data_IF_007380734762
#
_entry.id   IF_007380734762
#
_cell.length_a   1.000
_cell.length_b   1.000
_cell.length_c   1.000
_cell.angle_alpha   90.00
_cell.angle_beta   90.00
_cell.angle_gamma   90.00
#
_symmetry.space_group_name_H-M   'P 1'
#
loop_
_entity.id
_entity.type
_entity.pdbx_description
1 polymer ?
#
# COMPACT_ATOMS: atom_id res chain seq x y z
N UNK A 1 84.71 11.25 -9.54
CA UNK A 1 84.43 10.31 -8.66
C UNK A 1 82.50 10.64 -8.69
N UNK A 2 81.54 10.06 -9.40
CA UNK A 2 80.28 10.49 -9.25
C UNK A 2 79.75 8.72 -8.77
N UNK A 3 78.90 8.79 -7.72
CA UNK A 3 78.54 7.59 -7.10
C UNK A 3 77.15 8.01 -6.85
N UNK A 4 76.33 6.84 -8.55
CA UNK A 4 75.15 6.28 -8.79
C UNK A 4 74.59 5.91 -7.89
N UNK A 5 73.08 6.57 -7.17
CA UNK A 5 72.26 5.42 -6.55
C UNK A 5 71.16 5.41 -7.07
N UNK A 6 70.92 4.04 -7.73
CA UNK A 6 69.83 3.81 -8.19
C UNK A 6 68.85 2.62 -7.05
N UNK A 7 67.72 4.05 -7.30
CA UNK A 7 66.54 3.84 -6.58
C UNK A 7 65.71 2.50 -6.86
N UNK A 8 65.11 1.57 -6.47
CA UNK A 8 64.72 0.33 -7.07
C UNK A 8 63.30 0.62 -6.67
N UNK A 9 62.02 0.65 -7.29
CA UNK A 9 60.83 0.70 -7.20
C UNK A 9 59.91 -0.78 -7.01
N UNK A 10 59.97 -0.88 -5.82
CA UNK A 10 58.99 -2.31 -5.46
C UNK A 10 57.57 -1.82 -6.00
N UNK A 11 57.11 -2.50 -7.03
CA UNK A 11 55.77 -2.58 -7.38
C UNK A 11 54.67 -3.90 -6.51
N UNK A 12 54.24 -3.28 -5.33
CA UNK A 12 53.01 -4.32 -4.58
C UNK A 12 51.79 -3.90 -5.28
N UNK A 13 51.99 -5.92 -6.15
CA UNK A 13 50.86 -6.33 -6.30
C UNK A 13 49.43 -6.21 -5.60
N UNK A 14 49.01 -5.19 -5.42
CA UNK A 14 47.48 -5.58 -4.75
C UNK A 14 46.62 -6.77 -5.94
N UNK A 15 46.89 -7.67 -5.34
CA UNK A 15 45.80 -8.95 -5.72
C UNK A 15 44.05 -8.45 -5.15
N UNK A 16 43.10 -8.35 -6.05
CA UNK A 16 41.73 -8.03 -6.02
C UNK A 16 40.83 -9.31 -4.87
N UNK A 17 41.14 -9.15 -3.59
CA UNK A 17 40.54 -9.67 -2.76
C UNK A 17 38.89 -9.87 -3.40
N UNK A 18 38.91 -11.02 -4.21
CA UNK A 18 37.47 -11.00 -4.37
C UNK A 18 36.25 -11.46 -3.41
N UNK A 19 35.56 -10.89 -3.06
CA UNK A 19 34.68 -11.09 -1.59
C UNK A 19 33.27 -11.95 -2.06
N UNK A 20 33.76 -13.44 -1.43
CA UNK A 20 33.29 -14.52 -1.79
C UNK A 20 31.94 -13.95 -1.59
N UNK A 21 30.83 -13.89 -1.92
CA UNK A 21 29.85 -13.90 -1.54
C UNK A 21 29.61 -14.89 -1.02
N UNK A 22 29.15 -15.16 0.40
CA UNK A 22 28.73 -16.93 0.90
C UNK A 22 27.69 -17.75 0.22
N UNK A 23 28.00 -18.49 -0.49
CA UNK A 23 26.33 -18.99 -1.22
C UNK A 23 25.41 -19.12 0.22
N UNK A 24 24.06 -18.66 -0.71
CA UNK A 24 22.92 -18.97 0.58
C UNK A 24 22.71 -20.28 1.11
N UNK A 25 22.10 -20.27 2.00
CA UNK A 25 22.08 -21.75 2.66
C UNK A 25 20.74 -22.05 1.85
N UNK A 26 20.45 -23.34 1.08
CA UNK A 26 20.07 -24.00 0.64
C UNK A 26 18.05 -24.40 1.34
N UNK A 27 17.55 -23.80 0.77
CA UNK A 27 15.82 -22.82 1.26
C UNK A 27 15.73 -24.62 1.70
N UNK A 28 15.09 -24.78 2.79
CA UNK A 28 14.25 -25.31 3.41
C UNK A 28 13.05 -26.14 2.81
N UNK A 29 12.56 -27.66 2.88
CA UNK A 29 11.40 -27.69 2.29
C UNK A 29 10.33 -26.78 2.44
N UNK A 30 10.00 -26.83 3.51
CA UNK A 30 8.93 -25.46 3.37
C UNK A 30 8.82 -24.44 2.50
N UNK A 31 10.03 -24.17 2.49
CA UNK A 31 10.06 -22.88 1.25
C UNK A 31 10.08 -22.99 0.29
N UNK A 32 10.89 -24.06 -0.18
CA UNK A 32 10.60 -24.17 -1.68
C UNK A 32 8.68 -25.08 -1.90
N UNK A 33 8.46 -25.51 -1.02
CA UNK A 33 6.60 -25.26 -1.32
C UNK A 33 5.98 -24.11 -1.34
N UNK A 34 6.21 -23.04 -0.79
CA UNK A 34 6.14 -21.57 -0.44
C UNK A 34 6.52 -20.63 -2.40
N UNK A 35 7.77 -21.13 -2.53
CA UNK A 35 8.28 -20.79 -3.70
C UNK A 35 7.40 -20.78 -4.76
N UNK A 36 7.45 -22.50 -4.65
CA UNK A 36 6.59 -22.80 -6.14
C UNK A 36 5.33 -22.06 -6.04
N UNK A 37 4.04 -22.15 -4.91
CA UNK A 37 2.72 -21.62 -4.91
C UNK A 37 2.74 -20.12 -5.35
N UNK A 38 4.30 -19.55 -4.79
CA UNK A 38 4.35 -17.69 -5.25
C UNK A 38 4.56 -17.72 -6.54
N UNK A 39 4.89 -18.65 -7.43
CA UNK A 39 5.48 -18.34 -8.53
C UNK A 39 4.66 -18.82 -9.27
N UNK A 40 3.59 -19.61 -8.86
CA UNK A 40 2.49 -19.85 -9.55
C UNK A 40 1.19 -18.83 -9.70
N UNK A 41 1.18 -18.23 -8.37
CA UNK A 41 0.64 -16.94 -8.28
C UNK A 41 1.05 -16.39 -9.03
N UNK A 42 2.38 -15.39 -9.36
CA UNK A 42 2.71 -14.27 -9.84
C UNK A 42 2.67 -15.05 -11.81
N UNK A 43 2.95 -16.07 -12.17
CA UNK A 43 2.19 -16.38 -13.57
C UNK A 43 1.19 -16.33 -13.72
N UNK A 44 0.20 -16.33 -12.80
CA UNK A 44 -1.28 -16.28 -13.31
C UNK A 44 -1.55 -14.60 -13.30
N UNK A 45 -1.95 -13.97 -14.57
CA UNK A 45 -1.99 -12.92 -14.79
C UNK A 45 -3.43 -12.27 -14.09
N UNK A 46 -3.28 -11.80 -13.74
CA UNK A 46 -4.70 -11.13 -12.76
C UNK A 46 -4.98 -9.71 -12.87
N UNK A 47 -4.15 -9.34 -14.23
CA UNK A 47 -4.26 -7.70 -14.62
C UNK A 47 -5.80 -7.74 -14.86
N UNK A 48 -6.38 -6.42 -14.56
CA UNK A 48 -8.25 -6.42 -15.11
C UNK A 48 -8.44 -6.26 -16.53
N UNK A 49 -7.24 -6.54 -18.00
CA UNK A 49 -7.60 -6.24 -18.45
C UNK A 49 -7.82 -7.75 -19.73
N UNK A 50 -6.34 -8.32 -19.24
CA UNK A 50 -6.20 -9.49 -19.68
C UNK A 50 -6.13 -10.73 -18.85
N UNK A 51 -6.15 -10.60 -17.84
CA UNK A 51 -5.78 -11.40 -16.21
C UNK A 51 -7.06 -12.39 -15.99
N UNK A 52 -7.36 -12.89 -15.06
CA UNK A 52 -8.47 -13.07 -14.10
C UNK A 52 -8.02 -13.89 -12.58
N UNK A 53 -9.03 -12.87 -11.71
CA UNK A 53 -8.44 -13.46 -10.43
C UNK A 53 -9.04 -14.80 -9.82
N UNK A 54 -10.83 -14.42 -10.72
CA UNK A 54 -11.53 -16.11 -10.69
C UNK A 54 -10.25 -17.62 -10.97
N UNK A 55 -9.47 -17.25 -12.03
CA UNK A 55 -8.45 -18.22 -12.32
C UNK A 55 -7.34 -18.49 -11.51
N UNK A 56 -7.58 -17.83 -11.22
CA UNK A 56 -6.14 -17.30 -9.77
C UNK A 56 -6.84 -18.30 -8.86
N UNK A 57 -7.72 -18.03 -8.22
CA UNK A 57 -8.83 -18.06 -7.00
C UNK A 57 -9.34 -19.97 -7.30
N UNK A 58 -9.38 -20.58 -8.48
CA UNK A 58 -9.70 -21.64 -9.08
C UNK A 58 -8.41 -22.59 -8.46
N UNK A 59 -7.32 -22.09 -8.66
CA UNK A 59 -6.09 -22.21 -8.20
C UNK A 59 -5.91 -22.65 -7.22
N UNK A 60 -5.84 -21.48 -6.14
CA UNK A 60 -5.41 -21.50 -4.72
C UNK A 60 -6.85 -22.69 -4.51
N UNK A 61 -7.85 -23.11 -4.80
CA UNK A 61 -8.71 -23.87 -4.21
C UNK A 61 -8.30 -25.12 -4.29
N UNK A 62 -7.61 -25.15 -5.89
CA UNK A 62 -7.46 -26.75 -5.94
C UNK A 62 -6.09 -26.79 -5.12
N UNK A 63 -4.82 -25.90 -4.92
CA UNK A 63 -3.80 -25.83 -3.68
C UNK A 63 -4.77 -26.27 -2.50
N UNK A 64 -5.43 -25.78 -1.83
CA UNK A 64 -5.96 -26.06 -0.47
C UNK A 64 -6.79 -27.11 0.07
N UNK A 65 -7.51 -27.75 -1.28
CA UNK A 65 -8.39 -28.96 -1.18
C UNK A 65 -7.44 -30.34 -1.30
N UNK A 66 -5.88 -29.82 -2.07
CA UNK A 66 -4.65 -31.23 -2.19
C UNK A 66 -4.27 -30.86 -0.93
N UNK A 67 -4.61 -30.29 0.31
CA UNK A 67 -4.02 -30.15 1.58
C UNK A 67 -5.27 -30.68 2.63
N UNK A 68 -6.35 -30.77 1.96
CA UNK A 68 -7.14 -31.18 2.93
C UNK A 68 -8.21 -30.44 3.51
N UNK A 69 -8.34 -29.14 3.01
CA UNK A 69 -9.65 -28.39 3.49
C UNK A 69 -10.61 -28.94 2.14
N UNK A 70 -11.82 -28.61 3.16
CA UNK A 70 -13.23 -29.37 2.19
C UNK A 70 -14.04 -28.28 1.87
N UNK A 71 -14.96 -28.69 0.89
CA UNK A 71 -15.73 -27.53 0.51
C UNK A 71 -16.89 -27.21 1.69
N UNK A 72 -17.04 -27.06 3.10
CA UNK A 72 -17.30 -26.62 3.90
C UNK A 72 -16.79 -25.30 4.48
N UNK A 73 -15.24 -25.70 4.21
CA UNK A 73 -14.35 -24.46 4.81
C UNK A 73 -13.85 -23.50 3.81
N UNK A 74 -14.19 -23.18 2.65
CA UNK A 74 -13.78 -23.08 1.40
C UNK A 74 -15.15 -22.03 0.34
N UNK A 75 -15.29 -20.82 0.66
CA UNK A 75 -16.17 -20.52 -0.35
C UNK A 75 -15.65 -19.79 -1.60
N UNK A 76 -16.08 -19.89 -2.71
CA UNK A 76 -15.58 -19.43 -3.84
C UNK A 76 -16.77 -17.88 -4.45
N UNK A 77 -16.16 -16.73 -4.67
CA UNK A 77 -17.10 -16.03 -5.70
C UNK A 77 -17.01 -15.14 -6.28
N UNK A 78 -17.71 -15.69 -7.40
CA UNK A 78 -17.78 -14.46 -8.56
C UNK A 78 -19.15 -13.85 -8.31
N UNK A 79 -19.44 -12.32 -9.40
CA UNK A 79 -20.40 -11.99 -9.54
C UNK A 79 -20.83 -12.21 -11.14
N UNK A 80 -22.10 -12.34 -11.59
CA UNK A 80 -22.39 -12.20 -13.05
C UNK A 80 -21.82 -11.03 -14.17
N UNK A 81 -22.15 -10.03 -13.81
CA UNK A 81 -21.28 -9.17 -14.33
C UNK A 81 -19.89 -8.83 -14.59
N UNK A 82 -18.96 -9.43 -13.50
CA UNK A 82 -17.66 -9.66 -13.55
C UNK A 82 -17.20 -10.96 -12.95
N UNK A 83 -17.32 -11.78 -14.24
CA UNK A 83 -16.93 -13.20 -13.77
C UNK A 83 -15.30 -13.66 -13.78
N UNK A 84 -14.24 -12.85 -14.12
CA UNK A 84 -12.79 -12.66 -13.86
C UNK A 84 -12.20 -12.16 -12.72
N UNK A 85 -13.32 -11.58 -11.84
CA UNK A 85 -13.02 -10.60 -10.59
C UNK A 85 -13.43 -11.53 -9.93
N UNK A 86 -13.02 -12.62 -9.55
CA UNK A 86 -14.01 -13.41 -8.37
C UNK A 86 -13.03 -13.55 -7.53
N UNK A 87 -12.86 -14.15 -6.40
CA UNK A 87 -12.13 -14.43 -5.06
C UNK A 87 -12.76 -15.30 -4.40
N UNK A 88 -11.85 -15.66 -3.24
CA UNK A 88 -11.76 -17.13 -2.52
C UNK A 88 -12.04 -16.58 -0.76
N UNK A 89 -12.55 -17.17 -0.13
CA UNK A 89 -12.94 -17.00 1.44
C UNK A 89 -12.84 -18.28 1.69
N UNK A 90 -11.49 -18.42 3.10
CA UNK A 90 -11.05 -20.00 3.97
C UNK A 90 -11.25 -19.60 4.83
N UNK A 91 -11.98 -20.29 5.67
CA UNK A 91 -12.24 -20.47 7.01
C UNK A 91 -11.24 -21.96 7.59
N UNK A 92 -10.75 -21.23 8.48
CA UNK A 92 -9.51 -22.29 9.12
C UNK A 92 -10.01 -22.80 11.19
N UNK A 93 -10.72 -23.53 11.53
CA UNK A 93 -11.56 -23.20 12.22
C UNK A 93 -10.97 -22.96 13.90
N UNK A 94 -11.32 -22.29 14.65
CA UNK A 94 -10.46 -22.63 15.99
C UNK A 94 -10.82 -23.35 17.40
N UNK A 95 -10.84 -23.45 18.20
CA UNK A 95 -11.36 -24.62 19.44
C UNK A 95 -12.27 -23.89 20.21
N UNK A 96 -11.71 -22.67 20.44
CA UNK A 96 -12.60 -21.29 20.90
C UNK A 96 -14.09 -21.39 20.00
N UNK A 97 -15.60 -21.16 21.04
CA UNK A 97 -16.35 -20.35 20.19
C UNK A 97 -16.61 -18.82 20.70
N UNK A 98 -15.75 -18.98 21.37
CA UNK A 98 -16.36 -17.22 22.47
C UNK A 98 -15.22 -16.52 21.77
N UNK A 99 -14.46 -16.87 21.51
CA UNK A 99 -12.93 -15.95 20.87
C UNK A 99 -13.51 -15.80 19.58
N UNK A 100 -13.33 -14.38 19.22
CA UNK A 100 -13.89 -13.68 18.10
C UNK A 100 -12.98 -14.09 17.01
N UNK A 101 -13.00 -14.18 15.47
CA UNK A 101 -12.15 -14.91 14.19
C UNK A 101 -11.18 -13.71 14.37
N UNK A 102 -9.94 -13.87 13.77
CA UNK A 102 -9.30 -13.48 12.89
C UNK A 102 -9.53 -13.19 11.70
N UNK A 103 -9.24 -11.98 10.66
CA UNK A 103 -9.12 -12.26 9.06
C UNK A 103 -7.93 -11.80 8.52
N UNK A 104 -7.58 -12.48 7.43
CA UNK A 104 -6.35 -12.28 6.82
C UNK A 104 -6.98 -11.70 5.51
N UNK A 105 -6.51 -10.58 5.16
CA UNK A 105 -7.06 -9.81 3.83
C UNK A 105 -5.81 -10.04 2.93
N UNK A 106 -6.40 -10.09 1.99
CA UNK A 106 -5.26 -9.74 0.64
C UNK A 106 -6.29 -9.65 -1.11
N UNK A 107 -5.51 -9.28 -2.26
CA UNK A 107 -6.02 -9.28 -3.38
C UNK A 107 -5.39 -9.65 -4.42
N UNK A 108 -5.47 -10.01 -5.29
CA UNK A 108 -5.11 -11.03 -6.21
C UNK A 108 -5.18 -10.60 -7.48
N UNK A 109 -5.64 -9.28 -7.63
CA UNK A 109 -5.64 -8.28 -8.94
C UNK A 109 -3.85 -7.78 -8.66
N UNK A 110 -3.67 -7.11 -10.07
CA UNK A 110 -2.48 -6.66 -10.22
C UNK A 110 -2.74 -5.29 -11.15
N UNK A 111 -2.08 -4.47 -11.09
CA UNK A 111 -1.82 -3.42 -12.08
C UNK A 111 -1.33 -4.21 -13.60
N UNK A 112 -1.72 -3.11 -14.53
CA UNK A 112 -1.58 -3.88 -15.90
C UNK A 112 0.07 -3.56 -16.23
N UNK A 113 0.51 -4.75 -16.29
CA UNK A 113 2.31 -4.52 -17.08
C UNK A 113 2.06 -4.60 -18.43
N UNK A 114 2.88 -3.76 -19.37
CA UNK A 114 2.73 -3.61 -20.48
C UNK A 114 4.04 -4.32 -21.30
N UNK A 115 3.85 -5.85 -21.81
CA UNK A 115 5.40 -6.37 -22.17
C UNK A 115 6.33 -5.77 -22.72
N UNK A 116 6.02 -4.63 -23.83
CA UNK A 116 7.11 -3.84 -24.09
C UNK A 116 7.76 -2.98 -23.07
N UNK A 117 7.08 -2.41 -22.39
CA UNK A 117 8.07 -1.64 -21.68
C UNK A 117 8.88 -2.25 -20.27
N UNK A 118 9.11 -3.56 -20.39
CA UNK A 118 9.82 -4.13 -19.24
C UNK A 118 10.84 -4.81 -19.53
N UNK A 119 11.92 -5.24 -18.91
CA UNK A 119 13.25 -5.51 -19.59
C UNK A 119 13.11 -6.95 -19.08
N UNK A 120 12.33 -7.49 -18.18
CA UNK A 120 11.69 -9.22 -18.08
C UNK A 120 10.39 -9.24 -18.69
N UNK A 121 9.93 -10.13 -18.63
CA UNK A 121 8.28 -10.74 -18.37
C UNK A 121 7.44 -10.22 -17.70
N UNK A 122 6.81 -9.71 -17.31
CA UNK A 122 6.08 -8.95 -16.10
C UNK A 122 5.55 -10.51 -15.43
N UNK A 123 4.65 -11.17 -16.63
CA UNK A 123 3.80 -12.57 -15.94
C UNK A 123 5.24 -13.68 -15.91
N UNK A 124 6.14 -13.53 -15.45
CA UNK A 124 7.36 -14.67 -14.97
C UNK A 124 7.46 -14.28 -13.92
N UNK A 125 7.94 -15.47 -13.33
CA UNK A 125 8.54 -15.68 -11.64
C UNK A 125 10.16 -15.37 -12.13
N UNK A 126 10.74 -14.36 -12.10
CA UNK A 126 12.17 -14.88 -12.29
C UNK A 126 13.26 -14.27 -11.03
N UNK A 127 14.15 -15.28 -10.64
CA UNK A 127 14.83 -15.41 -9.65
C UNK A 127 16.34 -14.61 -10.40
N UNK A 128 16.60 -13.59 -9.67
CA UNK A 128 18.27 -13.34 -10.09
C UNK A 128 18.22 -12.09 -8.77
N UNK A 129 19.89 -12.23 -8.98
CA UNK A 129 20.70 -10.92 -8.04
C UNK A 129 19.83 -10.99 -6.48
N UNK A 130 19.15 -11.73 -6.05
CA UNK A 130 18.55 -11.78 -5.19
C UNK A 130 17.04 -11.39 -4.73
N UNK A 131 16.85 -11.33 -5.94
CA UNK A 131 15.21 -10.25 -6.28
C UNK A 131 14.26 -11.66 -6.67
N UNK A 132 13.21 -11.86 -6.47
CA UNK A 132 12.15 -12.44 -7.39
C UNK A 132 11.36 -10.85 -7.97
N UNK A 133 11.19 -11.49 -9.64
CA UNK A 133 10.82 -9.76 -10.03
C UNK A 133 9.75 -10.98 -11.35
N UNK A 134 8.95 -9.99 -11.09
CA UNK A 134 7.27 -10.29 -11.68
C UNK A 134 6.49 -9.07 -11.04
N UNK A 135 4.98 -9.02 -12.13
CA UNK A 135 4.29 -8.46 -11.67
C UNK A 135 3.15 -8.70 -10.18
N UNK A 136 3.18 -8.42 -9.25
CA UNK A 136 2.57 -8.62 -8.00
C UNK A 136 3.91 -9.26 -7.43
N UNK A 137 4.99 -9.24 -7.43
CA UNK A 137 5.80 -9.85 -6.42
C UNK A 137 5.93 -9.44 -5.59
N UNK A 138 5.70 -7.66 -5.29
CA UNK A 138 5.72 -6.47 -4.07
C UNK A 138 4.39 -6.71 -3.77
N UNK A 139 3.66 -6.08 -4.57
CA UNK A 139 2.22 -5.93 -4.21
C UNK A 139 1.32 -6.93 -5.10
N UNK A 140 0.66 -8.06 -4.18
CA UNK A 140 1.09 -8.35 -3.24
C UNK A 140 0.69 -9.49 -2.85
N UNK A 141 1.25 -10.46 -4.05
CA UNK A 141 0.99 -12.05 -4.01
C UNK A 141 2.15 -12.28 -3.29
N UNK A 142 3.15 -11.87 -2.83
CA UNK A 142 4.12 -12.35 -1.89
C UNK A 142 3.12 -12.69 -0.44
N UNK A 143 2.54 -11.88 0.28
CA UNK A 143 1.33 -11.79 0.96
C UNK A 143 0.73 -12.78 1.36
N UNK A 144 -0.43 -12.75 -0.31
CA UNK A 144 -1.19 -13.75 -0.32
C UNK A 144 -0.62 -15.07 -0.29
N UNK A 145 0.38 -15.34 -0.72
CA UNK A 145 1.32 -16.55 -0.67
C UNK A 145 1.94 -16.77 0.43
N UNK A 146 1.87 -16.04 0.99
CA UNK A 146 2.30 -16.35 2.80
C UNK A 146 0.61 -16.98 3.34
N UNK A 147 0.09 -16.30 3.38
CA UNK A 147 -1.50 -16.56 4.33
C UNK A 147 -2.13 -18.19 3.46
N UNK A 148 -2.02 -18.18 2.75
CA UNK A 148 -2.32 -19.74 1.77
C UNK A 148 -1.48 -20.59 2.36
N UNK A 149 -0.30 -20.77 1.97
CA UNK A 149 1.22 -21.66 2.76
C UNK A 149 1.17 -21.41 4.01
N UNK A 150 0.58 -20.80 5.08
CA UNK A 150 0.57 -20.51 6.67
C UNK A 150 -0.72 -21.70 6.74
N UNK A 151 -1.92 -21.70 5.95
CA UNK A 151 -2.96 -22.43 6.40
C UNK A 151 -2.71 -23.76 6.28
N UNK A 152 -1.82 -23.83 4.99
CA UNK A 152 -1.86 -25.16 4.46
C UNK A 152 -0.70 -25.75 5.31
N UNK A 153 -0.25 -25.13 5.93
CA UNK A 153 1.23 -25.51 7.05
C UNK A 153 0.41 -26.27 8.29
N UNK A 154 -0.59 -25.08 8.59
CA UNK A 154 -0.99 -25.32 9.87
C UNK A 154 -1.77 -26.89 9.52
N UNK A 155 -2.91 -27.15 8.37
CA UNK A 155 -3.70 -28.59 8.46
C UNK A 155 -2.58 -29.46 8.30
N UNK A 156 -1.48 -29.34 7.71
CA UNK A 156 -0.23 -30.46 7.85
C UNK A 156 0.07 -30.39 9.41
N UNK A 157 0.52 -29.83 9.95
CA UNK A 157 0.87 -29.76 11.10
C UNK A 157 0.01 -30.21 12.43
N UNK A 158 -1.26 -29.93 12.20
CA UNK A 158 -2.68 -30.54 12.69
C UNK A 158 -2.88 -29.55 14.03
N UNK A 159 -1.61 -27.73 13.90
CA UNK A 159 -2.14 -26.93 14.62
C UNK A 159 -3.57 -26.47 14.40
N UNK A 160 -3.89 -26.54 16.29
CA UNK A 160 -5.58 -26.24 16.19
C UNK A 160 -5.02 -25.02 16.88
N UNK A 161 -5.88 -23.95 16.67
CA UNK A 161 -5.97 -22.50 16.69
C UNK A 161 -7.08 -22.17 18.23
N UNK A 162 -6.98 -21.56 19.04
CA UNK A 162 -7.57 -21.35 19.78
C UNK A 162 -8.94 -20.13 19.57
N UNK A 163 -8.81 -19.19 18.17
CA UNK A 163 -8.83 -18.22 17.13
C UNK A 163 -9.47 -19.08 15.77
N UNK A 164 -10.66 -18.85 15.55
CA UNK A 164 -11.07 -19.42 14.04
C UNK A 164 -10.29 -18.20 13.51
N UNK A 165 -9.62 -18.17 11.89
CA UNK A 165 -8.53 -17.60 11.22
C UNK A 165 -9.09 -17.52 10.08
N UNK A 166 -10.11 -16.64 9.12
CA UNK A 166 -10.29 -16.39 8.14
C UNK A 166 -9.05 -15.84 7.10
N UNK A 167 -9.37 -16.21 5.84
CA UNK A 167 -8.35 -15.92 4.99
C UNK A 167 -9.67 -14.98 3.60
N UNK A 168 -9.93 -14.27 3.27
CA UNK A 168 -10.13 -13.46 2.34
C UNK A 168 -9.09 -13.11 0.90
N UNK A 169 -9.27 -13.62 -0.48
CA UNK A 169 -8.21 -13.29 -1.53
C UNK A 169 -9.08 -12.65 -2.54
N UNK A 170 -9.46 -10.94 -2.98
CA UNK A 170 -10.24 -10.64 -3.56
C UNK A 170 -9.34 -10.10 -4.80
N UNK A 171 -10.75 -9.50 -5.61
CA UNK A 171 -9.92 -8.80 -6.45
C UNK A 171 -10.25 -7.78 -6.68
N UNK A 172 -9.72 -6.41 -7.15
CA UNK A 172 -10.21 -4.80 -7.58
C UNK A 172 -9.66 -3.74 -6.63
N UNK A 173 -9.05 -4.20 -5.96
CA UNK A 173 -8.16 -3.40 -5.45
C UNK A 173 -7.35 -2.17 -5.69
N UNK A 174 -6.78 -2.46 -6.99
CA UNK A 174 -5.73 -2.20 -7.76
C UNK A 174 -6.57 -1.04 -8.99
N UNK A 175 -8.27 -1.63 -9.39
CA UNK A 175 -8.89 -0.88 -9.99
C UNK A 175 -10.15 -0.42 -9.56
N UNK A 176 -9.97 0.78 -9.18
CA UNK A 176 -10.79 1.70 -8.10
C UNK A 176 -12.18 1.83 -9.47
N UNK A 177 -12.20 1.75 -10.62
CA UNK A 177 -13.92 1.78 -11.14
C UNK A 177 -13.99 0.84 -11.48
N UNK A 178 -13.73 -0.68 -10.89
CA UNK A 178 -14.26 -2.18 -11.60
C UNK A 178 -15.00 -2.39 -10.27
N UNK A 179 -15.44 -3.45 -9.88
CA UNK A 179 -15.46 -4.40 -9.39
C UNK A 179 -14.66 -4.65 -8.22
N UNK A 180 -15.29 -4.30 -7.04
CA UNK A 180 -14.13 -4.26 -5.97
C UNK A 180 -14.93 -5.65 -5.06
N UNK A 181 -13.86 -6.69 -4.63
CA UNK A 181 -14.23 -8.18 -4.18
C UNK A 181 -14.40 -7.88 -2.35
N UNK A 182 -13.42 -7.07 -1.58
CA UNK A 182 -13.84 -6.77 -0.08
C UNK A 182 -14.75 -5.79 -0.40
N UNK A 183 -15.07 -4.95 -1.03
CA UNK A 183 -16.25 -4.12 -1.10
C UNK A 183 -17.43 -4.95 -1.05
N UNK A 184 -17.48 -6.01 -1.90
CA UNK A 184 -19.15 -6.51 -2.38
C UNK A 184 -18.76 -7.55 -0.96
N UNK A 185 -17.64 -8.18 -0.56
CA UNK A 185 -18.12 -9.26 0.98
C UNK A 185 -18.61 -8.76 2.05
N UNK A 186 -17.88 -7.43 2.00
CA UNK A 186 -18.69 -6.48 2.76
C UNK A 186 -20.28 -5.95 3.27
N UNK A 187 -20.24 -5.34 2.05
CA UNK A 187 -21.92 -5.14 1.42
C UNK A 187 -23.00 -6.60 1.45
N UNK A 188 -22.67 -7.81 1.01
CA UNK A 188 -23.49 -8.91 0.85
C UNK A 188 -22.76 -10.15 1.42
N UNK A 189 -21.84 -10.03 2.12
CA UNK A 189 -21.83 -11.66 2.50
C UNK A 189 -20.93 -11.21 4.05
N UNK A 190 -21.35 -10.32 5.03
CA UNK A 190 -20.44 -9.31 6.16
C UNK A 190 -19.95 -10.77 6.97
N UNK A 191 -20.64 -12.03 7.16
CA UNK A 191 -20.47 -13.42 8.14
C UNK A 191 -19.49 -13.92 7.61
N UNK A 192 -19.44 -14.00 6.12
CA UNK A 192 -17.81 -14.55 5.61
C UNK A 192 -16.81 -14.03 6.16
N UNK A 193 -16.51 -12.58 6.13
CA UNK A 193 -15.58 -11.94 6.82
C UNK A 193 -15.57 -10.94 7.93
N UNK A 194 -16.52 -11.88 8.78
CA UNK A 194 -16.88 -11.12 10.65
C UNK A 194 -15.72 -11.55 10.91
N UNK A 195 -14.64 -10.50 11.64
CA UNK A 195 -13.89 -11.10 12.97
C UNK A 195 -13.63 -9.34 13.62
N UNK A 196 -12.62 -10.14 14.71
CA UNK A 196 -12.34 -8.95 15.56
C UNK A 196 -11.59 -7.52 15.09
N UNK A 197 -10.63 -8.15 14.29
CA UNK A 197 -9.27 -7.41 13.18
C UNK A 197 -9.53 -7.93 12.20
N UNK A 198 -8.73 -7.20 11.14
CA UNK A 198 -8.21 -7.96 10.34
C UNK A 198 -6.68 -7.57 9.78
N UNK A 199 -5.74 -8.72 9.32
CA UNK A 199 -4.57 -8.25 8.65
C UNK A 199 -4.23 -7.97 7.37
N UNK A 200 -4.12 -7.00 7.00
CA UNK A 200 -4.22 -6.77 5.25
C UNK A 200 -2.87 -5.88 4.65
N UNK A 201 -2.47 -5.73 4.03
CA UNK A 201 -1.21 -5.34 3.31
C UNK A 201 -0.66 -3.58 4.36
N UNK A 202 0.10 -2.92 3.76
CA UNK A 202 0.40 -1.36 3.75
C UNK A 202 1.59 -1.58 5.36
N UNK A 203 1.68 -2.87 5.45
CA UNK A 203 3.04 -2.84 6.49
C UNK A 203 4.24 -3.00 5.68
N UNK A 204 5.37 -3.68 7.05
CA UNK A 204 6.67 -4.06 6.40
C UNK A 204 8.03 -3.04 6.57
N UNK A 205 8.93 -3.56 5.90
CA UNK A 205 9.77 -3.11 6.48
C UNK A 205 10.76 -2.80 5.00
N UNK A 206 11.73 -1.51 5.35
CA UNK A 206 12.37 -0.64 4.45
C UNK A 206 13.46 -0.76 4.80
N UNK A 207 15.11 -1.05 3.79
CA UNK A 207 16.36 -1.27 3.96
C UNK A 207 16.99 0.46 3.68
N UNK A 208 18.16 0.06 4.01
CA UNK A 208 18.99 1.49 3.51
C UNK A 208 19.64 1.91 1.90
N UNK A 209 19.11 0.64 1.52
CA UNK A 209 19.51 0.39 0.36
C UNK A 209 21.06 -0.33 -0.48
N UNK A 210 21.54 -0.69 0.78
CA UNK A 210 22.39 -1.46 1.52
C UNK A 210 22.10 -2.57 2.06
N UNK A 211 21.01 -3.47 2.03
CA UNK A 211 20.11 -4.51 2.36
C UNK A 211 20.05 -4.19 3.82
N UNK A 212 20.71 -3.45 4.71
CA UNK A 212 19.85 -3.25 6.30
C UNK A 212 18.98 -2.72 6.36
N UNK A 213 17.96 -3.69 7.10
CA UNK A 213 16.55 -3.06 7.34
C UNK A 213 16.83 -1.31 8.42
N UNK A 214 16.13 -0.82 8.48
CA UNK A 214 16.30 0.03 9.30
C UNK A 214 14.54 0.59 9.82
N UNK A 215 13.83 0.36 9.51
CA UNK A 215 12.42 0.52 10.24
C UNK A 215 11.89 -0.65 9.72
N UNK A 216 10.89 -0.76 10.85
CA UNK A 216 9.88 -1.62 10.27
C UNK A 216 8.35 -1.17 10.72
N UNK A 217 7.52 -0.95 9.95
CA UNK A 217 6.00 -0.81 9.89
C UNK A 217 5.22 -1.19 10.42
N UNK A 218 4.37 -0.97 10.94
CA UNK A 218 2.81 -1.08 11.35
C UNK A 218 1.79 -0.42 10.70
N UNK A 219 0.99 -0.78 9.26
CA UNK A 219 -0.16 0.12 9.03
C UNK A 219 -1.30 0.00 9.88
N UNK A 220 -1.89 1.65 10.33
CA UNK A 220 -2.76 1.59 11.16
C UNK A 220 -3.18 2.72 10.78
N UNK A 221 -4.40 2.42 9.65
CA UNK A 221 -5.16 3.39 8.98
C UNK A 221 -4.54 4.34 7.73
N UNK A 222 -5.68 4.42 7.38
CA UNK A 222 -5.37 5.52 5.46
C UNK A 222 -6.08 6.45 5.19
N UNK A 223 -5.30 7.36 4.07
CA UNK A 223 -6.63 7.92 3.68
C UNK A 223 -7.50 8.22 2.88
N UNK A 224 -8.62 8.56 3.02
CA UNK A 224 -10.21 8.42 1.78
C UNK A 224 -9.16 8.95 0.67
N UNK A 225 -9.66 8.18 -0.61
CA UNK A 225 -9.83 9.06 -1.75
C UNK A 225 -10.84 9.83 -1.79
N UNK A 226 -10.55 10.84 -2.48
CA UNK A 226 -11.78 11.86 -3.21
C UNK A 226 -11.31 12.52 -4.40
N UNK A 227 -12.27 12.42 -5.72
CA UNK A 227 -12.26 13.16 -6.29
C UNK A 227 -13.20 13.93 -6.87
N UNK A 228 -12.86 15.18 -6.86
CA UNK A 228 -14.10 16.90 -7.40
C UNK A 228 -13.17 17.12 -8.67
N UNK A 229 -14.39 17.35 -9.68
CA UNK A 229 -14.60 18.49 -9.90
C UNK A 229 -15.16 19.53 -9.95
N UNK A 230 -13.85 20.31 -10.55
CA UNK A 230 -14.44 22.21 -10.74
C UNK A 230 -14.40 22.43 -12.00
N UNK A 231 -15.23 23.19 -12.40
CA UNK A 231 -15.83 23.26 -13.53
C UNK A 231 -16.28 25.43 -13.80
N UNK A 232 -15.78 25.74 -14.40
CA UNK A 232 -16.19 27.41 -14.51
C UNK A 232 -16.93 27.45 -16.59
N UNK A 233 -18.15 28.20 -16.04
CA UNK A 233 -19.03 28.11 -17.18
C UNK A 233 -19.05 29.44 -17.75
N UNK A 234 -19.23 30.08 -19.11
CA UNK A 234 -19.09 31.13 -19.84
C UNK A 234 -20.20 31.49 -20.63
N UNK A 235 -20.91 32.29 -21.53
CA UNK A 235 -21.64 32.29 -22.04
C UNK A 235 -20.74 31.85 -24.20
N UNK A 236 -19.52 32.40 -23.78
CA UNK A 236 -18.65 32.35 -25.06
C UNK A 236 -18.80 33.16 -25.92
N UNK A 237 -18.34 33.42 -26.85
CA UNK A 237 -18.35 33.86 -27.91
C UNK A 237 -17.67 33.99 -29.06
N UNK A 238 -17.24 35.20 -30.20
CA UNK A 238 -16.48 35.20 -31.06
C UNK A 238 -15.11 35.39 -30.34
N UNK A 239 -14.18 34.42 -31.05
CA UNK A 239 -12.49 34.62 -30.61
C UNK A 239 -12.03 36.11 -31.22
N UNK A 240 -12.66 36.68 -31.99
CA UNK A 240 -12.19 37.75 -32.27
C UNK A 240 -12.45 38.96 -31.80
N UNK A 241 -13.56 39.12 -30.95
CA UNK A 241 -14.11 40.07 -30.10
C UNK A 241 -13.24 39.39 -28.72
N UNK A 242 -12.55 39.77 -28.57
CA UNK A 242 -12.04 38.78 -27.36
C UNK A 242 -12.08 39.70 -25.63
N UNK A 243 -12.63 39.13 -24.79
CA UNK A 243 -13.12 39.34 -23.22
C UNK A 243 -12.16 38.65 -22.27
N UNK A 244 -12.05 39.46 -21.25
CA UNK A 244 -11.11 38.97 -20.08
C UNK A 244 -12.02 37.92 -19.09
N UNK A 245 -13.40 38.06 -19.58
CA UNK A 245 -14.22 36.76 -18.78
C UNK A 245 -14.39 35.40 -19.41
N UNK A 246 -13.34 34.58 -18.76
CA UNK A 246 -13.18 33.72 -20.29
C UNK A 246 -13.03 31.79 -19.36
N UNK A 247 -13.86 31.28 -19.52
CA UNK A 247 -14.22 29.87 -18.65
C UNK A 247 -12.05 29.75 -18.30
N UNK A 248 -11.28 29.42 -19.61
CA UNK A 248 -9.98 29.08 -19.58
C UNK A 248 -9.28 30.09 -18.30
N UNK A 249 -9.56 31.27 -18.25
CA UNK A 249 -8.78 32.12 -17.67
C UNK A 249 -9.40 31.97 -16.19
N UNK A 250 -10.92 31.38 -15.54
CA UNK A 250 -11.59 31.72 -14.28
C UNK A 250 -10.85 30.16 -13.61
N UNK A 251 -11.17 28.85 -14.60
CA UNK A 251 -10.15 27.89 -14.51
C UNK A 251 -8.91 27.78 -13.95
N UNK A 252 -7.87 29.14 -14.69
CA UNK A 252 -6.88 29.07 -14.47
C UNK A 252 -6.15 29.63 -13.33
N UNK A 253 -7.14 30.43 -13.17
CA UNK A 253 -7.07 31.37 -11.47
C UNK A 253 -7.62 30.67 -10.68
N UNK A 254 -8.56 29.86 -10.69
CA UNK A 254 -8.65 28.60 -9.61
C UNK A 254 -7.66 27.92 -9.08
N UNK A 255 -6.91 26.90 -10.12
CA UNK A 255 -5.59 26.05 -10.29
C UNK A 255 -4.66 26.59 -9.78
N UNK A 256 -4.39 28.38 -10.02
CA UNK A 256 -3.27 28.80 -8.79
C UNK A 256 -3.43 28.98 -7.06
N UNK A 257 -4.67 29.54 -7.11
CA UNK A 257 -5.05 29.64 -5.71
C UNK A 257 -5.06 28.19 -5.24
N UNK A 258 -5.61 27.36 -5.83
CA UNK A 258 -5.60 25.51 -5.24
C UNK A 258 -4.24 24.90 -5.01
N UNK A 259 -3.04 25.38 -5.92
CA UNK A 259 -1.78 25.38 -5.88
C UNK A 259 -1.15 25.81 -4.71
N UNK A 260 -1.43 27.29 -4.52
CA UNK A 260 -0.78 28.01 -3.37
C UNK A 260 -1.30 27.27 -1.97
N UNK A 261 -2.32 26.48 -1.52
CA UNK A 261 -3.03 26.60 -0.61
C UNK A 261 -2.91 25.06 -0.11
N UNK A 262 -2.49 25.37 1.39
CA UNK A 262 -2.53 23.59 1.57
C UNK A 262 -3.41 24.00 3.28
N UNK A 263 -4.09 22.50 3.07
CA UNK A 263 -4.63 22.21 4.05
C UNK A 263 -4.22 22.04 5.40
N UNK A 264 -5.25 22.89 6.64
CA UNK A 264 -4.50 22.72 7.95
C UNK A 264 -3.49 21.55 8.24
N UNK A 265 -2.53 21.59 9.12
CA UNK A 265 -1.98 20.39 9.92
C UNK A 265 -2.95 19.61 10.59
N UNK A 266 -2.83 18.39 10.56
CA UNK A 266 -3.72 17.41 11.38
C UNK A 266 -2.78 16.54 11.90
N UNK A 267 -3.18 15.99 13.52
CA UNK A 267 -2.19 14.29 13.53
C UNK A 267 -3.90 13.86 14.76
N UNK A 268 -3.41 12.57 14.49
CA UNK A 268 -4.18 11.70 14.90
C UNK A 268 -3.26 10.69 15.83
N UNK A 269 -3.23 10.05 16.46
CA UNK A 269 -2.77 8.95 17.35
C UNK A 269 -1.90 8.42 17.00
N UNK A 270 -2.09 7.79 15.55
CA UNK A 270 -1.13 6.77 14.41
C UNK A 270 0.09 7.53 14.21
N UNK A 271 -0.07 8.96 13.77
CA UNK A 271 0.66 9.74 13.31
C UNK A 271 1.05 10.47 14.17
N UNK A 272 1.25 10.77 15.64
CA UNK A 272 1.56 11.07 16.90
C UNK A 272 2.75 10.14 17.13
N UNK A 273 2.25 8.93 17.31
CA UNK A 273 3.51 7.55 17.14
C UNK A 273 4.08 7.69 16.60
N UNK A 274 3.93 7.61 14.98
CA UNK A 274 5.06 7.45 13.82
C UNK A 274 6.17 8.92 14.21
N UNK A 275 5.62 9.69 14.50
CA UNK A 275 6.41 11.25 14.15
C UNK A 275 7.54 10.94 15.93
N UNK A 276 6.84 10.52 16.51
CA UNK A 276 7.54 10.44 18.19
C UNK A 276 9.02 9.63 17.91
N UNK A 277 8.01 7.82 17.62
CA UNK A 277 9.01 7.04 17.65
C UNK A 277 10.15 7.07 16.60
N UNK A 278 9.93 7.74 15.57
CA UNK A 278 10.75 8.14 14.42
C UNK A 278 11.79 8.71 14.93
N UNK A 279 10.92 10.01 15.46
CA UNK A 279 11.93 11.41 15.71
C UNK A 279 13.02 10.87 16.63
N UNK A 280 12.29 9.84 18.07
CA UNK A 280 13.56 9.98 18.44
C UNK A 280 14.69 8.69 18.00
N UNK A 281 14.80 8.08 17.19
CA UNK A 281 15.37 7.03 16.03
C UNK A 281 16.65 8.14 15.27
N UNK A 282 16.50 9.33 15.40
CA UNK A 282 17.40 10.45 14.30
C UNK A 282 17.86 11.51 15.11
N UNK A 283 19.07 11.52 14.96
CA UNK A 283 19.57 13.08 15.54
C UNK A 283 20.02 14.09 14.82
N UNK A 284 19.21 14.05 13.51
CA UNK A 284 19.31 15.13 12.53
C UNK A 284 17.88 16.11 12.72
N UNK A 285 18.10 17.34 12.05
CA UNK A 285 17.32 18.14 11.68
C UNK A 285 15.63 17.88 12.06
N UNK A 286 15.18 16.76 10.96
CA UNK A 286 14.33 16.47 10.71
C UNK A 286 13.67 15.29 11.66
N UNK A 287 14.44 14.53 12.44
CA UNK A 287 14.08 14.08 13.44
C UNK A 287 13.45 15.07 15.13
N UNK A 288 14.61 16.55 14.83
CA UNK A 288 14.11 17.03 16.12
C UNK A 288 13.02 18.13 15.74
N UNK A 289 12.47 17.97 14.52
CA UNK A 289 11.48 18.51 13.98
C UNK A 289 10.08 17.64 14.33
N UNK A 290 10.26 16.52 13.87
CA UNK A 290 9.27 15.74 14.33
C UNK A 290 8.62 15.40 15.79
N UNK A 291 10.00 15.44 16.72
CA UNK A 291 9.56 15.69 17.99
C UNK A 291 8.78 17.16 17.88
N UNK A 292 9.39 18.20 17.97
CA UNK A 292 8.43 19.65 18.24
C UNK A 292 7.01 19.92 17.42
N UNK A 293 6.87 18.99 16.39
CA UNK A 293 5.42 19.23 15.88
C UNK A 293 4.51 18.38 17.06
N UNK A 294 5.16 17.05 17.23
CA UNK A 294 4.28 16.03 18.48
C UNK A 294 3.68 17.05 19.36
N UNK A 295 4.80 17.73 20.28
CA UNK A 295 5.18 18.37 21.12
C UNK A 295 3.90 20.25 21.13
N UNK A 296 4.31 20.60 20.21
CA UNK A 296 3.28 21.52 19.46
C UNK A 296 2.95 21.64 17.89
N UNK A 297 2.16 21.25 17.18
CA UNK A 297 1.07 21.49 16.44
C UNK A 297 1.08 22.29 15.52
N UNK A 298 1.20 23.65 16.18
CA UNK A 298 1.30 24.94 15.73
C UNK A 298 3.00 25.36 15.36
N UNK A 299 3.54 24.34 15.50
CA UNK A 299 5.23 25.45 15.23
C UNK A 299 5.84 24.91 13.80
N UNK A 300 5.44 26.48 13.55
CA UNK A 300 6.06 26.70 12.13
C UNK A 300 7.12 26.42 11.46
N UNK A 301 7.94 26.16 12.40
CA UNK A 301 9.31 26.36 12.34
C UNK A 301 9.71 24.65 11.47
N UNK A 302 9.09 24.07 12.53
CA UNK A 302 9.08 22.55 12.43
C UNK A 302 7.86 22.00 10.84
N UNK A 303 7.26 22.71 11.22
CA UNK A 303 6.38 22.29 9.96
C UNK A 303 6.84 22.39 8.67
N UNK A 304 7.94 23.44 8.31
CA UNK A 304 8.38 23.88 7.18
C UNK A 304 9.83 22.95 7.08
N UNK A 305 9.99 22.32 8.05
CA UNK A 305 11.25 20.99 7.67
C UNK A 305 10.52 19.79 7.54
N UNK A 306 9.56 19.56 7.96
CA UNK A 306 8.99 18.68 7.90
C UNK A 306 7.99 18.82 5.85
N UNK A 307 7.39 19.67 5.32
CA UNK A 307 7.30 19.96 4.50
C UNK A 307 8.39 19.78 3.49
N UNK A 308 9.60 19.83 3.76
CA UNK A 308 10.71 19.29 2.55
C UNK A 308 10.54 17.79 2.27
N UNK A 309 10.01 17.19 2.86
CA UNK A 309 9.62 15.75 2.32
C UNK A 309 8.29 15.29 2.38
N UNK A 310 8.04 15.23 0.93
CA UNK A 310 6.69 15.07 0.18
C UNK A 310 5.76 13.96 1.13
N UNK A 311 6.07 12.84 1.55
CA UNK A 311 5.57 11.89 2.54
C UNK A 311 5.10 12.52 3.77
N UNK A 312 6.21 12.80 4.43
CA UNK A 312 5.54 13.78 6.24
C UNK A 312 4.70 14.95 5.62
N UNK A 313 4.84 16.00 4.62
CA UNK A 313 3.93 17.09 4.29
C UNK A 313 2.43 16.20 4.33
N UNK A 314 2.36 14.70 3.51
CA UNK A 314 0.97 14.57 2.59
C UNK A 314 0.82 13.26 4.18
N UNK A 315 1.40 12.99 5.15
CA UNK A 315 0.73 12.88 6.21
C UNK A 315 0.07 13.72 7.46
N UNK A 316 0.48 14.65 7.14
CA UNK A 316 0.45 15.87 7.99
C UNK A 316 -1.13 16.62 8.03
N UNK A 317 -1.57 16.09 6.92
CA UNK A 317 -2.84 16.83 6.18
C UNK A 317 -3.43 16.35 5.37
N UNK A 318 -4.85 16.69 4.85
CA UNK A 318 -5.42 16.74 4.02
C UNK A 318 -4.32 16.71 2.54
N UNK A 319 -4.21 15.95 1.19
CA UNK A 319 -3.89 17.01 0.31
C UNK A 319 -4.50 16.71 -1.46
N UNK A 320 -5.17 17.47 -2.03
CA UNK A 320 -4.93 17.37 -3.20
C UNK A 320 -4.64 18.68 -4.32
N UNK A 321 -4.84 17.13 -5.20
CA UNK A 321 -4.19 17.61 -6.92
C UNK A 321 -5.13 17.57 -8.01
N UNK A 322 -4.77 18.43 -8.78
CA UNK A 322 -5.15 18.79 -10.01
C UNK A 322 -4.87 17.15 -10.98
N UNK A 323 -5.25 16.44 -11.52
CA UNK A 323 -4.88 15.16 -12.16
C UNK A 323 -5.25 15.41 -13.73
N UNK A 324 -6.55 15.84 -14.14
CA UNK A 324 -7.07 16.04 -15.36
C UNK A 324 -7.63 17.63 -15.53
N UNK A 325 -7.46 18.14 -17.22
CA UNK A 325 -7.98 19.24 -17.06
C UNK A 325 -8.46 19.35 -18.68
N UNK A 326 -9.55 20.16 -18.89
CA UNK A 326 -10.41 19.64 -20.23
C UNK A 326 -11.09 21.72 -20.67
N UNK A 327 -10.92 21.92 -21.66
CA UNK A 327 -11.78 22.87 -21.66
C UNK A 327 -11.48 23.64 -23.36
N UNK A 328 -12.50 24.29 -23.50
CA UNK A 328 -12.74 24.73 -25.07
C UNK A 328 -13.40 23.37 -25.94
N UNK A 329 -13.97 24.39 -26.95
CA UNK A 329 -14.72 23.82 -28.24
C UNK A 329 -14.39 23.69 -30.09
N UNK A 330 -13.30 24.92 -29.70
CA UNK A 330 -13.44 25.54 -31.39
C UNK A 330 -12.10 26.48 -31.28
N UNK A 331 -11.26 26.52 -32.00
CA UNK A 331 -10.10 27.51 -32.18
C UNK A 331 -10.55 29.32 -32.77
N UNK A 332 -11.76 29.42 -33.13
CA UNK A 332 -12.15 30.52 -32.94
C UNK A 332 -13.59 31.07 -32.03
N UNK A 333 -13.66 30.17 -30.76
CA UNK A 333 -14.78 30.63 -30.26
C UNK A 333 -13.81 31.09 -28.46
N UNK A 334 -14.91 31.88 -28.06
CA UNK A 334 -14.57 31.63 -26.46
C UNK A 334 -14.69 30.54 -25.59
N UNK A 335 -14.20 29.84 -24.92
CA UNK A 335 -14.82 28.84 -24.36
C UNK A 335 -15.70 29.11 -23.25
N UNK A 336 -17.09 28.03 -23.56
CA UNK A 336 -18.16 28.26 -22.89
C UNK A 336 -18.00 27.16 -21.52
N UNK A 337 -17.43 26.39 -21.20
CA UNK A 337 -16.74 25.54 -20.70
C UNK A 337 -15.12 25.56 -20.03
N UNK A 338 -14.67 25.61 -18.81
CA UNK A 338 -13.49 24.81 -18.61
C UNK A 338 -13.43 23.73 -17.33
N UNK A 339 -12.77 23.06 -17.09
CA UNK A 339 -12.87 22.04 -15.57
C UNK A 339 -11.56 21.57 -16.02
N UNK A 340 -11.66 21.14 -14.70
CA UNK A 340 -10.21 19.91 -13.88
C UNK A 340 -10.54 19.02 -13.03
N UNK A 341 -10.17 17.84 -12.71
CA UNK A 341 -10.63 16.68 -11.79
C UNK A 341 -9.06 17.03 -10.78
N UNK A 342 -9.83 17.55 -9.41
CA UNK A 342 -8.80 17.63 -8.54
C UNK A 342 -8.94 15.88 -7.32
N UNK A 343 -8.16 14.89 -7.29
CA UNK A 343 -7.95 13.65 -6.55
C UNK A 343 -7.27 14.46 -5.19
N UNK A 344 -8.17 14.01 -4.38
CA UNK A 344 -8.26 14.14 -2.51
C UNK A 344 -7.41 13.41 -2.21
N UNK A 345 -6.81 13.28 -0.98
CA UNK A 345 -6.15 12.18 0.01
C UNK A 345 -6.28 12.80 1.15
N UNK A 346 -7.87 13.01 1.68
CA UNK A 346 -8.67 13.01 2.70
C UNK A 346 -8.27 12.58 4.12
N UNK A 347 -7.76 12.98 4.90
CA UNK A 347 -7.60 12.64 6.05
C UNK A 347 -8.42 11.91 6.87
N UNK A 348 -8.01 11.01 7.51
CA UNK A 348 -9.01 10.55 8.49
C UNK A 348 -9.88 11.26 9.77
N UNK A 349 -11.14 11.01 9.80
CA UNK A 349 -11.93 11.77 10.23
C UNK A 349 -12.54 13.40 9.85
N UNK A 350 -11.89 13.46 8.59
CA UNK A 350 -12.49 14.41 7.90
C UNK A 350 -13.99 14.04 6.68
N UNK A 351 -14.73 14.74 6.51
CA UNK A 351 -15.67 14.21 5.89
C UNK A 351 -15.76 15.03 4.23
N UNK A 352 -16.21 14.71 3.09
CA UNK A 352 -16.09 14.94 1.99
C UNK A 352 -16.49 16.14 1.77
N UNK A 353 -17.78 16.61 2.33
CA UNK A 353 -18.29 17.74 2.84
C UNK A 353 -18.08 19.12 2.97
N UNK A 354 -16.39 18.78 4.17
CA UNK A 354 -15.70 19.65 4.34
C UNK A 354 -14.60 20.24 3.48
N UNK A 355 -14.03 18.78 3.05
CA UNK A 355 -13.32 19.34 1.92
C UNK A 355 -13.31 19.74 0.55
N UNK A 356 -14.95 19.60 0.44
CA UNK A 356 -15.28 19.94 -0.74
C UNK A 356 -15.77 21.89 -0.44
N UNK A 357 -16.27 22.35 0.39
CA UNK A 357 -16.68 23.64 1.23
C UNK A 357 -15.10 24.54 1.02
N UNK A 358 -14.04 23.43 1.17
CA UNK A 358 -12.69 23.98 1.50
C UNK A 358 -12.44 24.80 0.09
N UNK A 359 -12.43 23.60 -0.31
CA UNK A 359 -12.07 23.80 -2.20
C UNK A 359 -13.04 25.02 -2.97
N UNK A 360 -14.14 25.52 -2.39
CA UNK A 360 -14.78 26.12 -2.81
C UNK A 360 -14.47 27.65 -2.44
N UNK A 361 -13.87 27.53 -0.92
CA UNK A 361 -13.40 28.92 -0.16
C UNK A 361 -12.12 29.40 -0.72
N UNK A 362 -11.61 28.02 -1.14
CA UNK A 362 -9.88 28.77 -1.60
C UNK A 362 -9.90 29.59 -3.12
N UNK A 363 -11.19 28.73 -3.89
CA UNK A 363 -11.56 28.81 -5.39
C UNK A 363 -11.76 30.43 -5.19
N UNK A 364 -12.72 30.76 -4.47
CA UNK A 364 -13.37 32.08 -4.03
C UNK A 364 -13.81 32.62 -5.40
N UNK A 365 -14.82 32.01 -6.05
CA UNK A 365 -15.20 32.58 -7.07
C UNK A 365 -16.69 31.77 -7.35
N UNK A 366 -17.74 32.98 -7.55
CA UNK A 366 -19.68 32.25 -7.24
C UNK A 366 -19.71 31.43 -8.60
N UNK A 367 -19.00 31.70 -9.51
CA UNK A 367 -19.16 31.35 -10.78
C UNK A 367 -18.68 30.07 -10.72
N UNK A 368 -17.65 29.11 -10.38
CA UNK A 368 -17.18 27.98 -10.73
C UNK A 368 -17.96 27.17 -9.22
N UNK A 369 -18.10 25.91 -10.22
CA UNK A 369 -18.87 24.58 -9.44
C UNK A 369 -17.99 23.89 -8.87
N UNK A 370 -17.80 23.10 -7.91
CA UNK A 370 -16.80 22.25 -7.26
C UNK A 370 -17.87 20.95 -6.79
N UNK A 371 -17.59 19.55 -7.63
CA UNK A 371 -18.95 19.10 -7.19
C UNK A 371 -18.16 17.49 -6.83
N UNK A 372 -18.25 16.42 -5.98
CA UNK A 372 -17.50 15.32 -5.72
C UNK A 372 -18.35 14.37 -7.43
N UNK A 373 -17.03 14.08 -7.31
CA UNK A 373 -17.43 13.31 -8.99
C UNK A 373 -16.94 11.52 -9.16
N UNK A 374 -17.01 11.25 -7.80
CA UNK A 374 -17.44 9.82 -7.41
C UNK A 374 -17.72 9.43 -6.18
N UNK A 375 -18.11 8.05 -6.05
CA UNK A 375 -19.12 7.63 -5.02
C UNK A 375 -17.48 6.68 -4.29
N UNK A 376 -16.64 7.03 -3.91
CA UNK A 376 -15.29 5.32 -3.89
C UNK A 376 -15.56 5.18 -2.39
N UNK A 377 -16.82 5.01 -1.87
CA UNK A 377 -16.38 3.91 -1.15
C UNK A 377 -16.81 4.84 0.82
N UNK A 378 -16.53 4.64 1.46
CA UNK A 378 -16.71 4.85 3.16
C UNK A 378 -15.21 5.57 3.34
N UNK A 379 -15.60 7.16 4.47
CA UNK A 379 -14.56 7.42 4.95
C UNK A 379 -13.75 6.40 5.79
N UNK A 380 -12.35 6.75 5.48
CA UNK A 380 -11.12 6.00 6.66
C UNK A 380 -11.44 6.38 7.57
N UNK A 381 -11.53 5.49 8.45
CA UNK A 381 -11.37 5.58 10.31
C UNK A 381 -9.91 4.80 10.78
N UNK A 382 -8.91 5.70 11.16
CA UNK A 382 -7.92 4.79 11.67
C UNK A 382 -7.86 4.19 12.67
N UNK A 383 -7.74 2.98 12.84
CA UNK A 383 -7.78 1.96 14.07
C UNK A 383 -6.61 2.65 15.16
N UNK A 384 -7.73 1.46 16.11
CA UNK A 384 -6.87 2.34 17.63
C UNK A 384 -5.24 1.63 17.49
N UNK A 385 -4.27 2.40 18.02
CA UNK A 385 -3.31 1.49 18.13
C UNK A 385 -3.40 0.29 19.82
N UNK A 386 -4.42 -0.50 19.27
CA UNK A 386 -4.50 -1.76 20.23
C UNK A 386 -3.34 -2.23 21.02
N UNK A 387 -2.73 -2.32 22.32
CA UNK A 387 -1.80 -3.34 22.70
C UNK A 387 -1.89 -4.62 22.41
N UNK A 388 -3.06 -4.96 22.18
CA UNK A 388 -3.30 -6.63 21.52
C UNK A 388 -2.78 -6.40 20.33
N UNK A 389 -3.13 -5.97 19.08
CA UNK A 389 -2.20 -5.60 18.00
C UNK A 389 -0.69 -5.60 17.73
N UNK A 390 -0.61 -4.44 18.54
CA UNK A 390 1.07 -3.65 18.67
C UNK A 390 1.93 -4.77 19.53
N UNK A 391 1.36 -4.77 20.55
CA UNK A 391 2.47 -5.32 21.40
C UNK A 391 3.30 -6.85 20.75
N UNK A 392 2.29 -7.76 20.32
CA UNK A 392 2.97 -8.99 19.69
C UNK A 392 3.89 -8.53 18.61
N UNK A 393 3.52 -7.95 17.34
CA UNK A 393 4.18 -7.29 16.44
C UNK A 393 5.57 -6.59 16.82
N UNK A 394 5.79 -5.67 17.92
CA UNK A 394 7.08 -4.96 18.84
C UNK A 394 7.69 -5.88 19.18
N UNK A 395 7.46 -7.53 20.10
CA UNK A 395 7.93 -8.44 20.49
C UNK A 395 8.77 -9.37 19.36
N UNK A 396 8.04 -9.65 18.14
CA UNK A 396 8.19 -10.34 16.77
C UNK A 396 9.06 -9.22 16.29
N UNK A 397 9.25 -7.74 15.96
CA UNK A 397 10.32 -7.28 15.35
C UNK A 397 11.77 -7.02 15.90
N UNK A 398 11.52 -6.85 17.64
CA UNK A 398 12.63 -7.06 18.58
C UNK A 398 13.32 -8.52 18.28
N UNK A 399 12.46 -9.57 18.35
CA UNK A 399 13.33 -10.77 17.92
C UNK A 399 13.93 -10.88 16.81
N UNK A 400 13.34 -10.70 15.49
CA UNK A 400 13.54 -10.40 14.19
C UNK A 400 14.89 -9.71 13.49
N UNK A 401 14.34 -8.77 14.08
CA UNK A 401 15.18 -7.11 13.95
C UNK A 401 15.77 -6.27 14.98
N UNK A 402 16.62 -6.81 15.33
CA UNK A 402 17.23 -6.62 17.05
C UNK A 402 18.11 -4.84 16.58
N UNK A 403 17.45 -3.96 17.24
CA UNK A 403 17.90 -2.50 17.43
C UNK A 403 16.76 -2.01 16.15
N UNK A 404 15.86 -2.85 15.62
CA UNK A 404 15.24 -1.86 14.11
C UNK A 404 13.86 -1.10 15.35
N UNK A 405 13.37 -0.08 14.93
CA UNK A 405 12.41 0.39 15.44
C UNK A 405 11.15 0.11 15.10
N UNK A 406 10.16 -0.06 15.58
CA UNK A 406 8.81 -0.94 14.81
C UNK A 406 7.91 0.83 14.83
N UNK A 407 7.66 1.14 13.86
CA UNK A 407 6.63 2.91 13.88
C UNK A 407 4.79 2.27 13.44
N UNK A 408 4.39 2.85 14.24
CA UNK A 408 2.85 2.67 13.59
C UNK A 408 2.70 4.04 12.56
N UNK A 409 2.24 3.35 11.21
CA UNK A 409 2.40 4.06 10.18
C UNK A 409 0.93 4.34 9.70
N UNK A 410 0.32 5.75 9.13
CA UNK A 410 -0.74 5.66 8.13
C UNK A 410 -0.27 6.00 6.49
N UNK A 411 -1.22 5.35 5.66
CA UNK A 411 -0.81 5.35 3.95
C UNK A 411 -1.59 6.36 3.85
N UNK A 412 -0.66 7.41 3.19
CA UNK A 412 -1.10 8.39 2.14
C UNK A 412 -2.06 7.91 1.03
N UNK A 413 -1.80 6.87 0.61
CA UNK A 413 -2.84 5.73 -0.32
C UNK A 413 -4.08 4.90 0.91
N UNK A 414 -4.44 4.07 -0.30
CA UNK A 414 -5.88 3.56 0.42
C UNK A 414 -5.87 2.05 -0.03
N UNK A 415 -6.19 1.15 0.76
CA UNK A 415 -6.50 -0.35 0.60
C UNK A 415 -8.02 -0.52 0.47
N UNK A 416 -7.89 -1.74 0.76
CA UNK A 416 -9.49 -2.86 1.33
C UNK A 416 -9.64 -2.42 2.23
N UNK A 417 -8.87 -2.30 3.06
CA UNK A 417 -9.14 -2.34 4.63
C UNK A 417 -9.84 -0.95 5.06
N UNK A 418 -10.32 -0.21 4.02
CA UNK A 418 -11.29 1.20 4.28
C UNK A 418 -12.94 -0.01 4.39
N UNK A 419 -12.67 -0.90 3.69
CA UNK A 419 -14.25 -1.76 3.53
C UNK A 419 -14.97 -2.44 4.66
N UNK A 420 -13.42 -3.03 5.12
CA UNK A 420 -13.46 -3.69 6.73
C UNK A 420 -14.08 -2.65 7.29
N UNK A 421 -12.94 -1.32 8.08
CA UNK A 421 -13.41 0.04 8.86
C UNK A 421 -14.68 -0.22 8.83
N UNK A 422 -15.30 0.03 7.39
CA UNK A 422 -17.26 0.81 7.38
C UNK A 422 -17.74 -0.26 8.25
N UNK A 423 -17.56 -1.50 8.07
CA UNK A 423 -18.17 -2.70 8.89
C UNK A 423 -18.24 -2.90 10.06
N UNK A 424 -16.82 -2.32 10.61
CA UNK A 424 -16.76 -2.27 12.07
C UNK A 424 -15.45 -3.02 12.30
N UNK A 425 -14.53 -3.54 11.17
CA UNK A 425 -13.48 -4.67 11.66
C UNK A 425 -12.25 -3.69 11.32
N UNK A 426 -11.22 -3.31 12.51
CA UNK A 426 -10.30 -2.54 12.22
C UNK A 426 -9.21 -3.58 11.32
N UNK A 427 -8.63 -2.97 10.58
CA UNK A 427 -7.60 -3.68 9.63
C UNK A 427 -5.72 -2.92 9.85
N UNK A 428 -5.21 -3.71 10.21
CA UNK A 428 -4.06 -3.56 10.28
C UNK A 428 -2.69 -4.09 9.30
N UNK A 429 -1.81 -3.41 8.65
CA UNK A 429 -0.78 -3.95 7.84
C UNK A 429 0.35 -4.32 8.96
N UNK A 430 0.74 -5.59 8.87
CA UNK A 430 1.49 -6.26 9.79
C UNK A 430 3.02 -5.91 9.26
N UNK A 431 3.84 -5.65 10.15
CA UNK A 431 5.57 -5.75 9.55
C UNK A 431 6.03 -6.95 9.27
N UNK A 432 7.02 -6.93 9.24
CA UNK A 432 7.70 -8.78 8.81
C UNK A 432 8.90 -9.03 7.67
N UNK A 433 7.61 -8.56 6.59
CA UNK A 433 8.83 -8.28 4.93
C UNK A 433 9.62 -7.34 4.98
N UNK A 434 10.60 -6.77 3.96
CA UNK A 434 11.18 -5.40 3.91
C UNK A 434 11.42 -5.27 2.40
N UNK A 435 11.62 -4.32 2.12
CA UNK A 435 11.63 -4.06 0.83
C UNK A 435 12.81 -2.67 0.12
N UNK A 436 13.19 -2.14 -1.08
CA UNK A 436 14.38 -1.24 -1.09
C UNK A 436 13.52 0.41 -0.77
N UNK A 437 14.23 1.06 -0.80
CA UNK A 437 13.90 2.56 -0.45
C UNK A 437 13.11 3.19 -1.69
N UNK A 438 13.60 2.28 -2.58
CA UNK A 438 12.89 2.83 -3.94
C UNK A 438 11.76 2.71 -4.13
N UNK A 439 11.05 1.57 -3.37
CA UNK A 439 9.19 1.43 -3.67
C UNK A 439 9.40 -0.27 -4.20
N UNK A 440 11.03 -1.03 -4.55
CA UNK A 440 10.63 -2.06 -4.97
C UNK A 440 9.86 -2.16 -6.33
N UNK A 441 10.11 -1.06 -7.72
CA UNK A 441 8.91 -0.63 -8.52
C UNK A 441 7.89 -1.10 -8.78
N UNK A 442 7.23 -1.21 -7.48
CA UNK A 442 5.41 -1.90 -7.39
C UNK A 442 5.05 -0.55 -8.17
N UNK A 443 3.71 -1.08 -8.58
CA UNK A 443 3.49 -0.31 -9.92
C UNK A 443 3.77 0.74 -10.87
N UNK A 444 5.37 0.43 -11.10
CA UNK A 444 6.39 0.83 -12.06
C UNK A 444 6.55 -0.55 -13.19
N UNK A 445 7.61 -0.27 -13.49
CA UNK A 445 8.43 -1.46 -14.21
C UNK A 445 9.59 -2.40 -13.60
N UNK A 446 9.61 -3.55 -13.83
CA UNK A 446 10.30 -4.29 -13.54
C UNK A 446 9.74 -4.22 -11.88
N UNK A 447 9.34 -4.82 -11.39
CA UNK A 447 8.56 -4.84 -9.89
C UNK A 447 9.27 -6.00 -9.37
N UNK A 448 10.08 -6.03 -8.02
CA UNK A 448 10.72 -7.06 -7.65
C UNK A 448 10.50 -7.08 -6.05
N UNK A 449 10.32 -8.21 -5.62
CA UNK A 449 10.78 -8.11 -3.97
C UNK A 449 12.08 -9.15 -3.48
N UNK A 450 12.37 -8.55 -2.66
CA UNK A 450 13.70 -9.28 -1.47
C UNK A 450 13.89 -10.89 -1.49
N UNK A 451 14.46 -11.39 -2.09
CA UNK A 451 14.21 -13.50 -1.65
C UNK A 451 14.78 -13.23 -0.03
N UNK A 452 15.47 -12.81 0.39
CA UNK A 452 15.68 -12.96 2.00
C UNK A 452 14.18 -11.79 2.53
N UNK A 453 13.83 -10.40 2.32
CA UNK A 453 13.25 -10.24 2.95
C UNK A 453 11.59 -11.08 2.68
N UNK A 454 11.17 -11.69 1.77
CA UNK A 454 9.94 -12.36 1.09
C UNK A 454 9.88 -13.94 2.35
N UNK A 455 11.18 -14.44 2.29
CA UNK A 455 11.26 -15.84 3.39
C UNK A 455 11.32 -14.78 4.63
N UNK A 456 12.39 -14.35 5.33
CA UNK A 456 11.32 -13.45 6.53
C UNK A 456 10.29 -12.89 6.88
N UNK A 457 9.80 -12.24 5.95
CA UNK A 457 8.09 -11.85 6.46
C UNK A 457 7.06 -12.98 6.23
N UNK A 458 7.69 -14.47 5.61
CA UNK A 458 6.77 -15.39 5.12
C UNK A 458 6.82 -16.17 7.10
N UNK A 459 8.20 -16.48 7.77
CA UNK A 459 8.30 -16.72 8.89
C UNK A 459 8.20 -16.06 9.68
N UNK A 460 8.58 -14.55 10.05
CA UNK A 460 7.43 -13.50 10.64
C UNK A 460 5.75 -13.89 10.76
N UNK A 461 5.07 -13.58 9.48
CA UNK A 461 3.95 -13.32 9.98
C UNK A 461 3.32 -14.85 10.13
N UNK A 462 3.86 -16.00 9.63
CA UNK A 462 3.06 -17.10 10.82
C UNK A 462 3.28 -17.13 12.03
N UNK A 463 4.26 -16.96 12.41
CA UNK A 463 4.78 -16.82 13.84
C UNK A 463 4.06 -15.38 14.54
N UNK A 464 3.54 -14.52 14.09
CA UNK A 464 2.41 -13.10 14.19
C UNK A 464 1.06 -13.96 14.24
N UNK A 465 0.66 -14.26 13.13
CA UNK A 465 -0.52 -14.98 13.41
C UNK A 465 -0.48 -15.91 14.70
N UNK A 466 0.25 -16.66 14.71
CA UNK A 466 0.08 -18.08 15.84
C UNK A 466 -0.39 -17.13 17.19
N UNK A 467 0.68 -16.12 17.24
CA UNK A 467 0.39 -15.54 18.50
C UNK A 467 -0.91 -14.65 19.04
N UNK A 468 -1.28 -14.11 17.58
CA UNK A 468 -3.23 -13.88 17.88
C UNK A 468 -3.78 -14.73 17.60
N UNK A 469 -3.47 -15.67 17.26
CA UNK A 469 -4.55 -16.97 16.87
C UNK A 469 -4.52 -17.73 18.47
N UNK A 470 -3.92 -17.77 19.63
CA UNK A 470 -3.52 -18.73 20.76
C UNK A 470 -2.71 -19.76 20.41
#
# INVERSE_FOLDING_TARGET
MRLGLKLGCAVAALSPIAAAHAADAPLRPDQVEYRTLYKDMVETDTSITTGSCTALADKIEAHMKARGFTDGEIFRFAVPDHPKEGGIVVTYAGTSKTVKPMLLLGHLDVVVAKREDWTRDPYKFIEENGYFYGRGTSDMKAMDATWVDMLERFRKEGYKPKRTIKLALTCGEETSWAFNGAKWLAENKPDLIAAEFALNEGGGGRTDGHGRVIVQSLHVGEKTVGNYRIEATNPGGHASAPVKDNAIYELSDALVRLRAFDFPLMLNETTRAYFSKLGKSRDDAMGKAMLAIVANPGDKAAEAVLNTDKSYHSMLRTTCVATLIDGGHANNALPQRAGANLNCRIFPGVDYETVRKTLESVIADPKMTVVKSDDRGPLAKAPPLDPKIVGPAEKLVAKYYPGVPMVPSMSTGATDGIFLEAIGIPSYGPPGGYGDPDGNGTHGLNERAIVKGVFTGRDFLTELVKAYAG
#
